data_IF_309092665118
#
_entry.id   IF_309092665118
#
_cell.length_a   1.000
_cell.length_b   1.000
_cell.length_c   1.000
_cell.angle_alpha   90.00
_cell.angle_beta   90.00
_cell.angle_gamma   90.00
#
_symmetry.space_group_name_H-M   'P 1'
#
loop_
_entity.id
_entity.type
_entity.pdbx_description
1 polymer ?
#
# COMPACT_ATOMS: atom_id res chain seq x y z
N UNK A 1 21.27 54.48 -13.79
CA UNK A 1 21.74 53.15 -13.50
C UNK A 1 20.54 52.65 -12.51
N UNK A 2 19.66 51.37 -13.09
CA UNK A 2 18.40 51.22 -12.16
C UNK A 2 18.70 49.61 -12.23
N UNK A 3 18.64 49.68 -10.67
CA UNK A 3 18.53 48.30 -9.82
C UNK A 3 17.05 47.85 -10.43
N UNK A 4 17.20 46.64 -11.20
CA UNK A 4 16.41 45.32 -11.41
C UNK A 4 16.12 44.44 -10.10
N UNK A 5 15.09 44.82 -8.75
CA UNK A 5 14.98 43.85 -7.69
C UNK A 5 14.34 42.68 -8.41
N UNK A 6 15.12 41.55 -8.63
CA UNK A 6 14.29 39.89 -8.98
C UNK A 6 13.63 39.56 -7.69
N UNK A 7 12.62 39.30 -8.18
CA UNK A 7 11.37 38.68 -7.20
C UNK A 7 11.67 36.90 -7.57
N UNK A 8 12.13 36.80 -6.43
CA UNK A 8 12.57 35.27 -5.94
C UNK A 8 10.87 34.64 -5.51
N UNK A 9 10.43 33.98 -6.56
CA UNK A 9 9.24 32.62 -6.08
C UNK A 9 9.65 32.57 -4.64
N UNK A 10 8.67 32.29 -3.49
CA UNK A 10 8.59 31.74 -2.46
C UNK A 10 8.17 30.48 -2.81
N UNK A 11 9.01 29.33 -2.08
CA UNK A 11 8.13 28.02 -2.76
C UNK A 11 6.84 27.98 -1.59
N UNK A 12 5.88 27.88 -2.42
CA UNK A 12 4.60 27.46 -1.45
C UNK A 12 4.87 26.12 -0.74
N UNK A 13 5.01 26.24 0.54
CA UNK A 13 4.48 25.13 1.97
C UNK A 13 3.41 24.36 1.33
N UNK A 14 4.08 22.70 1.03
CA UNK A 14 2.88 21.79 0.74
C UNK A 14 1.65 22.45 1.62
N UNK A 15 0.50 22.33 0.94
CA UNK A 15 -0.89 22.36 2.10
C UNK A 15 -1.38 21.02 2.74
N UNK A 16 -0.95 20.58 4.12
CA UNK A 16 -1.44 19.59 4.54
C UNK A 16 -2.49 19.48 4.10
N UNK A 17 -2.78 18.32 3.57
CA UNK A 17 -4.15 18.02 3.13
C UNK A 17 -4.61 17.21 4.39
N UNK A 18 -5.73 17.65 5.01
CA UNK A 18 -6.71 17.55 6.31
C UNK A 18 -6.87 16.23 6.03
N UNK A 19 -6.34 14.65 6.18
CA UNK A 19 -6.84 13.63 6.39
C UNK A 19 -7.54 13.40 7.11
N UNK A 20 -8.91 12.53 6.48
CA UNK A 20 -10.02 12.67 7.26
C UNK A 20 -10.09 11.23 7.50
N UNK A 21 -10.42 10.78 8.74
CA UNK A 21 -10.73 9.21 9.62
C UNK A 21 -10.56 8.38 8.65
N UNK A 22 -11.43 8.28 7.55
CA UNK A 22 -11.59 7.32 6.44
C UNK A 22 -10.41 7.32 5.18
N UNK A 23 -10.00 8.04 5.38
CA UNK A 23 -8.54 8.30 4.00
C UNK A 23 -7.18 7.45 5.17
N UNK A 24 -7.07 8.00 6.38
CA UNK A 24 -6.11 7.28 7.29
C UNK A 24 -6.66 5.91 7.54
N UNK A 25 -7.73 5.34 7.46
CA UNK A 25 -8.27 4.15 8.20
C UNK A 25 -7.64 3.43 6.44
N UNK A 26 -8.53 3.73 5.15
CA UNK A 26 -8.24 3.37 3.92
C UNK A 26 -6.58 2.63 3.87
N UNK A 27 -5.51 3.91 4.33
CA UNK A 27 -4.53 3.75 4.30
C UNK A 27 -3.74 2.46 5.32
N UNK A 28 -4.50 2.51 6.41
CA UNK A 28 -4.09 1.31 7.21
C UNK A 28 -4.09 0.11 6.71
N UNK A 29 -5.99 0.10 5.97
CA UNK A 29 -6.48 -0.89 5.43
C UNK A 29 -5.36 -1.79 4.02
N UNK A 30 -4.49 -0.71 3.55
CA UNK A 30 -3.43 -0.78 2.36
C UNK A 30 -2.51 -1.74 2.80
N UNK A 31 -1.90 -1.28 3.86
CA UNK A 31 -0.77 -1.78 4.43
C UNK A 31 -1.12 -3.49 4.81
N UNK A 32 -2.15 -3.13 5.99
CA UNK A 32 -2.63 -4.84 6.14
C UNK A 32 -2.44 -5.91 4.72
N UNK A 33 -3.65 -5.28 3.98
CA UNK A 33 -3.13 -5.91 2.78
C UNK A 33 -1.85 -6.05 2.26
N UNK A 34 -1.11 -5.47 2.05
CA UNK A 34 -0.14 -5.35 2.04
C UNK A 34 0.64 -7.23 2.30
N UNK A 35 0.71 -6.73 3.51
CA UNK A 35 1.60 -7.90 4.74
C UNK A 35 0.84 -8.84 4.82
N UNK A 36 -0.54 -9.14 4.25
CA UNK A 36 -0.86 -10.45 3.89
C UNK A 36 -0.51 -11.06 2.48
N UNK A 37 -0.61 -10.55 2.00
CA UNK A 37 0.04 -10.19 0.30
C UNK A 37 1.60 -10.81 0.28
N UNK A 38 2.18 -10.21 1.59
CA UNK A 38 3.47 -11.41 1.83
C UNK A 38 3.48 -12.34 2.94
N UNK A 39 2.78 -12.52 3.04
CA UNK A 39 2.32 -13.26 4.32
C UNK A 39 1.83 -14.87 3.05
N UNK A 40 1.29 -14.62 1.82
CA UNK A 40 0.85 -15.53 0.93
C UNK A 40 1.77 -15.71 0.27
N UNK A 41 2.79 -15.03 -0.23
CA UNK A 41 3.88 -15.24 -1.11
C UNK A 41 4.86 -16.15 -0.36
N UNK A 42 5.23 -15.57 1.03
CA UNK A 42 6.14 -16.35 1.68
C UNK A 42 6.38 -18.09 1.42
N UNK A 43 7.81 -18.61 1.14
CA UNK A 43 7.93 -19.59 1.30
C UNK A 43 8.24 -20.37 2.64
N UNK A 44 7.29 -21.09 2.81
CA UNK A 44 7.52 -21.84 4.57
C UNK A 44 7.20 -20.80 5.38
N UNK A 45 6.05 -21.02 5.57
CA UNK A 45 5.50 -19.88 6.87
C UNK A 45 3.99 -20.50 7.64
N UNK A 46 4.00 -19.68 8.31
CA UNK A 46 2.78 -19.76 9.30
C UNK A 46 1.12 -20.62 8.29
N UNK A 47 0.78 -20.02 6.89
CA UNK A 47 0.28 -20.58 6.19
C UNK A 47 -0.28 -21.95 5.67
N UNK A 48 1.27 -22.75 5.62
CA UNK A 48 1.21 -24.57 5.64
C UNK A 48 0.91 -25.01 7.07
N UNK A 49 0.46 -24.26 7.38
CA UNK A 49 0.20 -25.33 9.24
C UNK A 49 -1.19 -24.90 9.60
N UNK A 50 -1.78 -23.65 8.17
CA UNK A 50 -3.30 -24.12 8.49
C UNK A 50 -3.40 -22.23 9.44
N UNK A 51 -5.09 -21.97 9.67
CA UNK A 51 -5.23 -20.74 10.50
C UNK A 51 -5.08 -20.48 11.52
N UNK A 52 -5.01 -21.88 12.49
CA UNK A 52 -4.75 -21.99 14.24
C UNK A 52 -3.08 -21.24 14.13
N UNK A 53 -2.17 -22.29 13.23
CA UNK A 53 -0.74 -21.41 13.31
C UNK A 53 -0.67 -19.91 12.72
N UNK A 54 -1.38 -19.26 12.10
CA UNK A 54 -1.34 -17.86 11.79
C UNK A 54 -1.88 -17.71 12.82
N UNK A 55 -3.24 -17.95 13.45
CA UNK A 55 -3.25 -17.04 14.64
C UNK A 55 -2.58 -16.72 16.32
N UNK A 56 -1.74 -17.94 16.01
CA UNK A 56 -0.37 -18.24 17.22
C UNK A 56 0.59 -16.88 16.85
N UNK A 57 0.82 -17.03 15.35
CA UNK A 57 1.97 -15.61 14.93
C UNK A 57 1.09 -13.89 15.18
N UNK A 58 -0.24 -14.10 14.90
CA UNK A 58 -1.12 -13.14 14.92
C UNK A 58 -0.63 -12.71 16.57
N UNK A 59 -1.37 -13.83 17.61
CA UNK A 59 -0.81 -13.35 19.00
C UNK A 59 0.70 -13.13 19.82
N UNK A 60 1.41 -13.53 18.88
CA UNK A 60 2.84 -13.15 19.55
C UNK A 60 3.15 -12.10 18.88
N UNK A 61 2.40 -11.33 17.55
CA UNK A 61 2.78 -10.60 17.15
C UNK A 61 2.23 -8.99 17.90
N UNK A 62 0.97 -9.48 18.15
CA UNK A 62 0.47 -8.34 19.38
C UNK A 62 0.70 -8.47 21.20
N UNK A 63 1.07 -9.22 21.31
CA UNK A 63 2.08 -9.45 22.40
C UNK A 63 3.02 -8.76 22.38
N UNK A 64 4.17 -8.56 21.44
CA UNK A 64 4.91 -7.74 20.95
C UNK A 64 4.99 -6.36 20.46
N UNK A 65 3.75 -6.05 19.76
CA UNK A 65 3.20 -5.19 19.81
C UNK A 65 2.69 -4.39 21.11
N UNK A 66 2.29 -4.77 22.07
CA UNK A 66 1.74 -4.12 23.07
C UNK A 66 2.67 -3.69 24.10
N UNK A 67 3.77 -4.75 24.09
CA UNK A 67 5.42 -4.82 24.96
C UNK A 67 5.80 -3.64 24.55
N UNK A 68 6.43 -3.60 23.09
CA UNK A 68 6.76 -1.95 22.98
C UNK A 68 6.32 -1.04 22.22
N UNK A 69 5.05 -0.95 21.78
CA UNK A 69 4.15 -0.19 21.57
C UNK A 69 4.58 0.25 20.30
N UNK A 70 4.89 -1.10 19.51
CA UNK A 70 4.85 -0.61 17.88
C UNK A 70 4.12 -0.82 17.48
N UNK A 71 3.52 -0.08 16.34
CA UNK A 71 1.97 0.22 15.00
C UNK A 71 2.57 -1.30 14.21
N UNK A 72 3.86 -1.45 13.87
CA UNK A 72 3.93 -2.65 12.71
C UNK A 72 3.50 -3.85 13.06
N UNK A 73 3.95 -4.39 14.73
CA UNK A 73 3.42 -5.44 15.31
C UNK A 73 2.50 -5.76 15.36
N UNK A 74 1.34 -4.56 15.64
CA UNK A 74 0.01 -4.87 15.26
C UNK A 74 -0.25 -4.55 14.13
N UNK A 75 -0.11 -3.97 13.06
CA UNK A 75 -0.28 -4.15 11.78
C UNK A 75 -0.23 -5.50 11.45
N UNK A 76 1.12 -6.31 11.45
CA UNK A 76 1.38 -7.82 11.52
C UNK A 76 0.64 -8.56 12.13
N UNK A 77 -0.01 -8.42 13.38
CA UNK A 77 -1.04 -9.17 14.08
C UNK A 77 -2.57 -9.08 12.90
N UNK A 78 -2.95 -7.57 12.82
CA UNK A 78 -4.10 -7.97 11.73
C UNK A 78 -4.09 -8.58 10.93
N UNK A 79 -3.37 -8.72 10.28
CA UNK A 79 -2.70 -9.59 8.80
C UNK A 79 -2.87 -10.98 8.94
N UNK A 80 -2.17 -11.42 10.52
CA UNK A 80 -1.96 -12.65 10.31
C UNK A 80 -3.50 -12.87 10.93
N UNK A 81 -4.50 -12.05 11.53
CA UNK A 81 -6.06 -12.45 12.08
C UNK A 81 -6.81 -12.83 10.28
N UNK A 82 -6.25 -11.60 9.50
CA UNK A 82 -6.68 -11.63 8.34
C UNK A 82 -6.56 -13.00 7.29
N UNK A 83 -5.60 -13.25 7.10
CA UNK A 83 -4.93 -14.37 6.57
C UNK A 83 -5.73 -15.43 7.33
N UNK A 84 -5.80 -15.91 8.48
CA UNK A 84 -6.47 -17.05 9.28
C UNK A 84 -7.78 -17.06 8.88
N UNK A 85 -8.42 -15.84 9.16
CA UNK A 85 -9.94 -15.93 8.54
C UNK A 85 -10.37 -16.34 7.10
N UNK A 86 -9.35 -15.66 5.94
CA UNK A 86 -9.33 -16.56 5.00
C UNK A 86 -8.96 -17.90 4.35
N UNK A 87 -8.29 -18.02 5.52
CA UNK A 87 -7.93 -19.79 5.40
C UNK A 87 -9.31 -20.62 5.85
N UNK A 88 -10.31 -20.39 7.26
CA UNK A 88 -10.60 -20.70 7.72
C UNK A 88 -12.49 -20.78 6.57
N UNK A 89 -12.22 -19.47 5.81
CA UNK A 89 -13.57 -19.20 4.91
C UNK A 89 -13.12 -20.23 3.64
N UNK A 90 -12.01 -20.42 3.52
CA UNK A 90 -11.50 -21.69 1.91
C UNK A 90 -11.19 -20.62 0.68
N UNK A 91 -10.73 -19.52 1.33
CA UNK A 91 -10.22 -18.19 0.30
C UNK A 91 -8.81 -17.90 0.05
N UNK A 92 -8.35 -18.47 0.79
CA UNK A 92 -6.95 -18.60 1.32
C UNK A 92 -6.18 -18.64 -0.12
N UNK A 93 -6.71 -19.55 -0.96
CA UNK A 93 -5.99 -20.20 -1.98
C UNK A 93 -6.07 -19.61 -3.49
N UNK A 94 -7.48 -18.50 -3.39
CA UNK A 94 -7.46 -17.70 -4.48
C UNK A 94 -6.24 -16.52 -5.54
N UNK A 95 -6.49 -16.85 -6.18
CA UNK A 95 -5.40 -16.31 -6.85
C UNK A 95 -4.88 -15.21 -7.16
N UNK A 96 -4.05 -13.91 -6.78
CA UNK A 96 -3.76 -12.73 -7.29
C UNK A 96 -4.57 -12.40 -8.82
N UNK A 97 -5.28 -11.11 -8.54
CA UNK A 97 -5.80 -10.27 -9.97
C UNK A 97 -4.49 -10.53 -10.83
N UNK A 98 -4.47 -10.31 -12.05
CA UNK A 98 -3.94 -10.13 -12.88
C UNK A 98 -3.24 -8.59 -13.22
N UNK A 99 -2.13 -8.39 -13.10
CA UNK A 99 -1.65 -7.08 -13.16
C UNK A 99 -2.88 -6.27 -13.89
N UNK A 100 -2.86 -4.72 -14.26
CA UNK A 100 -3.72 -3.92 -14.72
C UNK A 100 -3.08 -3.91 -16.19
N UNK A 101 -3.54 -4.03 -17.64
CA UNK A 101 -2.95 -3.95 -18.55
C UNK A 101 -2.38 -2.89 -19.16
N UNK A 102 -1.04 -2.34 -18.94
CA UNK A 102 -0.32 -0.75 -19.26
C UNK A 102 -1.23 -0.40 -20.58
N UNK A 103 -2.17 0.27 -20.75
CA UNK A 103 -2.57 0.83 -22.03
C UNK A 103 -1.52 1.23 -22.22
N UNK A 104 -0.48 0.88 -23.41
CA UNK A 104 0.69 0.91 -24.30
C UNK A 104 0.37 3.13 -24.62
N UNK A 105 1.12 3.81 -24.37
CA UNK A 105 0.97 4.92 -24.92
C UNK A 105 0.96 5.05 -26.12
N UNK A 106 -0.49 5.76 -26.59
CA UNK A 106 -1.20 6.02 -27.84
C UNK A 106 0.37 6.91 -28.70
N UNK A 107 0.84 6.21 -29.80
CA UNK A 107 1.91 6.89 -30.40
C UNK A 107 1.20 8.62 -30.73
N UNK A 108 1.88 9.49 -30.34
CA UNK A 108 2.00 11.10 -30.88
C UNK A 108 1.13 11.47 -32.43
N UNK A 109 -0.05 11.72 -32.76
CA UNK A 109 -0.90 12.57 -33.73
C UNK A 109 0.35 13.37 -34.30
N UNK A 110 0.85 12.65 -36.02
CA UNK A 110 1.85 13.91 -36.54
C UNK A 110 1.28 15.14 -36.53
N UNK A 111 1.98 15.89 -36.10
CA UNK A 111 1.90 17.47 -36.54
C UNK A 111 2.10 17.65 -37.65
N UNK A 112 0.83 17.73 -38.32
CA UNK A 112 0.90 18.83 -39.55
C UNK A 112 1.62 20.38 -39.97
N UNK A 113 2.73 19.25 -41.03
CA UNK A 113 4.09 21.12 -41.40
C UNK A 113 2.54 22.09 -42.17
N UNK A 114 2.83 23.45 -41.31
CA UNK A 114 3.04 24.30 -42.19
C UNK A 114 3.25 24.65 -43.08
N UNK A 115 2.99 24.65 -44.13
CA UNK A 115 3.50 25.45 -45.38
C UNK A 115 3.79 26.39 -45.30
N UNK A 116 4.81 26.97 -45.09
CA UNK A 116 5.12 28.84 -45.37
C UNK A 116 5.06 28.52 -46.82
N UNK A 117 3.94 29.93 -47.21
CA UNK A 117 4.60 30.52 -47.95
C UNK A 117 5.33 31.72 -47.82
#
# INVERSE_FOLDING_TARGET
MTKKKSKNPQPKKPEEKASYFDDVLQAILGIINEKVRILKTRRGGASKYGADAMFICGTESLAAGQENRNVDSYIQAAAYAVAASMQLIGQWEIEFAPPPEEKAPEPPAPEKEEEKK
#
